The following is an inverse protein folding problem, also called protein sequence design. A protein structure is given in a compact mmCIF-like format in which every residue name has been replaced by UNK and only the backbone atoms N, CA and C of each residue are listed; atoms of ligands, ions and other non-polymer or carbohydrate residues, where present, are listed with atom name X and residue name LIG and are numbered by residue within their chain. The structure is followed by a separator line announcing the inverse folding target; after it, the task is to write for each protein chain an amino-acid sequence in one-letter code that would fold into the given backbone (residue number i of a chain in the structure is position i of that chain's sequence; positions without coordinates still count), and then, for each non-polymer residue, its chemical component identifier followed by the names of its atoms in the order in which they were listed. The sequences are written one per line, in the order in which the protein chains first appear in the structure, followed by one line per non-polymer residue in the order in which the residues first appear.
data_IF_155304880014
#
_entry.id   IF_155304880014
#
_cell.length_a   1.000
_cell.length_b   1.000
_cell.length_c   1.000
_cell.angle_alpha   90.00
_cell.angle_beta   90.00
_cell.angle_gamma   90.00
#
_symmetry.space_group_name_H-M   'P 1'
#
loop_
_entity.id
_entity.type
_entity.pdbx_description
1 polymer ?
#
# COMPACT_ATOMS: atom_id res chain seq x y z
N UNK A 1 -47.49 5.66 5.10
CA UNK A 1 -46.60 4.45 4.23
C UNK A 1 -47.48 3.45 5.14
N UNK A 2 -48.09 2.26 4.73
CA UNK A 2 -48.95 1.31 5.12
C UNK A 2 -48.54 0.24 4.78
N UNK A 3 -49.38 -0.71 5.32
CA UNK A 3 -49.33 -2.29 4.90
C UNK A 3 -49.32 -2.73 3.50
N UNK A 4 -48.35 -3.85 3.13
CA UNK A 4 -48.70 -4.14 2.04
C UNK A 4 -47.66 -3.17 0.47
N UNK A 5 -47.21 -1.93 1.28
CA UNK A 5 -46.29 -1.00 0.38
C UNK A 5 -45.00 -1.96 0.28
N UNK A 6 -45.19 -1.59 -1.16
CA UNK A 6 -43.17 -1.84 -1.81
C UNK A 6 -42.04 -1.28 -1.13
N UNK A 7 -40.74 -1.46 -0.66
CA UNK A 7 -39.95 -0.57 -0.09
C UNK A 7 -38.88 -0.86 -0.34
N UNK A 8 -37.43 -0.19 -0.29
CA UNK A 8 -36.12 -0.28 0.12
C UNK A 8 -35.62 -0.29 0.77
N UNK A 9 -34.98 -1.00 1.16
CA UNK A 9 -33.47 -0.61 1.95
C UNK A 9 -31.76 -0.95 2.08
N UNK A 10 -30.64 -0.10 2.17
CA UNK A 10 -30.08 -1.12 2.38
C UNK A 10 -29.38 -1.79 2.93
N UNK A 11 -28.67 -2.85 2.97
CA UNK A 11 -28.53 -3.97 3.46
C UNK A 11 -26.65 -4.48 3.20
N UNK A 12 -25.90 -4.09 3.85
CA UNK A 12 -24.17 -4.77 3.75
C UNK A 12 -24.26 -4.06 2.31
N UNK A 13 -24.27 -2.88 1.88
CA UNK A 13 -23.97 -2.28 0.71
C UNK A 13 -24.68 -3.21 -0.19
N UNK A 14 -25.96 -3.47 -0.33
CA UNK A 14 -27.15 -3.47 -1.19
C UNK A 14 -28.32 -3.19 -0.94
N UNK A 15 -28.67 -2.77 -2.04
CA UNK A 15 -30.55 -2.22 -2.20
C UNK A 15 -31.58 -3.68 -1.94
N UNK A 16 -31.73 -3.62 -1.26
CA UNK A 16 -32.98 -4.84 -0.92
C UNK A 16 -34.56 -4.70 -0.73
N UNK A 17 -35.12 -5.47 -1.89
CA UNK A 17 -36.97 -5.25 -2.18
C UNK A 17 -37.30 -5.57 -0.97
N UNK A 18 -38.45 -5.33 -0.25
CA UNK A 18 -39.21 -5.69 0.96
C UNK A 18 -40.42 -5.15 1.02
N UNK A 19 -41.23 -5.55 1.60
CA UNK A 19 -43.24 -5.47 1.96
C UNK A 19 -43.04 -5.30 3.18
N UNK A 20 -43.85 -4.16 3.59
CA UNK A 20 -44.09 -3.34 4.58
C UNK A 20 -45.44 -5.00 4.93
N UNK A 21 -44.71 -5.19 6.43
CA UNK A 21 -45.59 -6.50 6.94
C UNK A 21 -46.55 -5.31 8.14
N UNK A 22 -46.45 -4.41 8.82
CA UNK A 22 -46.73 -4.01 9.98
C UNK A 22 -45.97 -3.06 9.98
N UNK A 23 -46.71 -1.74 10.60
CA UNK A 23 -46.39 -0.13 10.69
C UNK A 23 -46.48 -0.25 12.21
N UNK A 24 -45.64 0.24 12.97
CA UNK A 24 -45.48 0.50 14.81
C UNK A 24 -44.78 2.07 14.31
N UNK A 25 -45.84 3.07 15.00
CA UNK A 25 -45.31 4.58 14.84
C UNK A 25 -44.23 4.59 13.79
N UNK A 26 -42.93 4.82 13.86
CA UNK A 26 -42.23 5.09 13.22
C UNK A 26 -40.82 4.04 12.78
N UNK A 27 -41.60 2.82 13.15
CA UNK A 27 -40.53 1.51 12.44
C UNK A 27 -41.95 0.57 12.00
N UNK A 28 -41.04 0.19 11.36
CA UNK A 28 -41.71 -0.93 9.97
C UNK A 28 -41.49 -2.29 10.24
N UNK A 29 -41.85 -3.59 10.71
CA UNK A 29 -41.90 -4.52 10.11
C UNK A 29 -41.62 -4.98 8.23
N UNK A 30 -40.68 -5.76 7.76
CA UNK A 30 -40.74 -5.90 6.74
C UNK A 30 -40.00 -7.20 6.30
N UNK A 31 -40.96 -7.82 5.63
CA UNK A 31 -40.10 -8.75 4.66
C UNK A 31 -39.24 -8.88 3.55
N UNK A 32 -38.04 -9.18 3.55
CA UNK A 32 -37.68 -9.09 2.31
C UNK A 32 -37.54 -10.11 1.86
N UNK A 33 -37.26 -10.08 0.31
CA UNK A 33 -36.93 -10.60 -0.84
C UNK A 33 -36.17 -12.29 -0.32
N UNK A 34 -35.00 -11.84 0.61
CA UNK A 34 -34.18 -13.01 1.21
C UNK A 34 -35.62 -13.55 2.05
N UNK A 35 -36.59 -13.84 1.95
CA UNK A 35 -37.68 -14.15 3.10
C UNK A 35 -37.19 -14.01 4.65
N UNK A 36 -36.50 -13.03 4.80
CA UNK A 36 -36.27 -12.88 6.09
C UNK A 36 -37.41 -11.56 6.65
N UNK A 37 -37.74 -11.43 7.58
CA UNK A 37 -38.70 -10.47 8.33
C UNK A 37 -36.98 -9.32 9.23
N UNK A 38 -37.40 -8.04 9.61
CA UNK A 38 -36.73 -6.95 9.30
C UNK A 38 -37.19 -6.13 10.28
N UNK A 39 -36.82 -5.56 11.64
CA UNK A 39 -37.23 -4.24 11.73
C UNK A 39 -36.64 -2.92 12.00
N UNK A 40 -37.00 -2.25 11.09
CA UNK A 40 -36.27 -0.64 10.65
C UNK A 40 -37.10 0.60 10.85
N UNK A 41 -36.12 1.40 11.38
CA UNK A 41 -37.38 2.79 11.24
C UNK A 41 -37.34 3.33 9.85
N UNK A 42 -38.21 3.69 9.63
CA UNK A 42 -38.89 4.53 8.07
C UNK A 42 -38.10 5.36 7.13
N UNK A 43 -36.97 6.06 8.47
CA UNK A 43 -35.62 6.89 7.59
C UNK A 43 -34.54 6.28 6.91
N UNK A 44 -34.73 4.96 6.93
CA UNK A 44 -33.74 3.70 6.94
C UNK A 44 -33.62 3.10 5.08
N UNK A 45 -35.38 3.57 4.52
CA UNK A 45 -35.50 2.99 3.35
C UNK A 45 -35.16 3.97 1.95
N UNK A 46 -34.27 3.44 1.14
CA UNK A 46 -33.76 3.96 -0.01
C UNK A 46 -34.79 4.93 -0.87
N UNK A 47 -35.74 4.11 -0.72
CA UNK A 47 -36.98 3.71 -2.12
C UNK A 47 -38.13 3.45 -1.36
N UNK A 48 -39.33 4.01 -1.77
CA UNK A 48 -41.02 3.36 -1.16
C UNK A 48 -41.44 3.95 -2.79
N UNK A 49 -42.30 2.22 -2.71
CA UNK A 49 -42.77 2.48 -4.56
C UNK A 49 -44.21 2.27 -3.98
N UNK A 50 -44.92 2.67 -5.04
CA UNK A 50 -45.93 3.06 -4.87
C UNK A 50 -46.97 1.75 -5.41
N UNK A 51 -46.45 0.70 -5.56
CA UNK A 51 -46.67 -0.52 -5.77
C UNK A 51 -47.13 -1.17 -4.14
N UNK A 52 -48.08 -1.87 -4.31
CA UNK A 52 -48.74 -2.69 -2.88
C UNK A 52 -48.89 -3.92 -3.72
N UNK A 53 -48.32 -4.95 -2.65
CA UNK A 53 -48.47 -6.65 -2.50
C UNK A 53 -49.91 -6.68 -1.27
N UNK A 54 -50.39 -7.60 -1.85
CA UNK A 54 -51.47 -8.61 -0.67
C UNK A 54 -51.21 -9.09 0.13
N UNK A 55 -51.23 -8.63 1.26
CA UNK A 55 -50.74 -9.33 2.35
C UNK A 55 -51.87 -10.96 2.72
N UNK A 56 -52.82 -10.82 2.11
CA UNK A 56 -53.65 -11.86 1.91
C UNK A 56 -53.13 -13.34 1.21
N UNK A 57 -51.99 -13.30 -0.12
CA UNK A 57 -51.68 -13.91 -1.22
C UNK A 57 -50.63 -14.85 -0.55
N UNK A 58 -49.99 -14.58 1.00
CA UNK A 58 -49.40 -15.64 1.54
C UNK A 58 -47.84 -15.06 1.21
N UNK A 59 -46.76 -15.54 2.28
CA UNK A 59 -45.34 -15.32 2.26
C UNK A 59 -44.84 -15.42 1.11
N UNK A 60 -45.05 -16.91 0.64
CA UNK A 60 -44.06 -17.41 -0.54
C UNK A 60 -44.36 -16.68 -1.90
N UNK A 61 -45.95 -16.38 -2.15
CA UNK A 61 -46.05 -15.22 -3.47
C UNK A 61 -45.72 -14.48 -3.17
N UNK A 62 -45.48 -13.63 -1.80
CA UNK A 62 -45.22 -12.20 -1.77
C UNK A 62 -43.34 -12.35 -1.93
N UNK A 63 -42.74 -13.27 -1.38
CA UNK A 63 -41.06 -13.25 -1.50
C UNK A 63 -40.89 -13.32 -3.08
N UNK A 64 -41.74 -14.19 -4.02
CA UNK A 64 -41.52 -14.23 -5.36
C UNK A 64 -41.73 -13.09 -6.15
N UNK A 65 -42.96 -11.96 -5.91
CA UNK A 65 -43.32 -10.84 -6.43
C UNK A 65 -41.89 -9.59 -6.41
N UNK A 66 -41.73 -9.86 -4.83
CA UNK A 66 -40.33 -9.35 -4.56
C UNK A 66 -39.04 -8.95 -5.16
N UNK A 67 -38.71 -10.77 -5.55
CA UNK A 67 -37.63 -11.45 -6.37
C UNK A 67 -37.64 -10.74 -8.32
N UNK A 68 -38.49 -11.15 -8.20
CA UNK A 68 -39.04 -10.24 -9.71
C UNK A 68 -39.23 -8.76 -10.01
N UNK A 69 -39.56 -8.36 -8.72
CA UNK A 69 -39.39 -6.61 -8.64
C UNK A 69 -37.87 -6.37 -8.63
N UNK A 70 -36.95 -7.04 -7.87
CA UNK A 70 -35.69 -6.77 -7.48
C UNK A 70 -34.66 -6.86 -8.96
N UNK A 71 -35.29 -7.67 -9.43
CA UNK A 71 -34.71 -8.16 -10.43
C UNK A 71 -34.94 -7.07 -12.28
N UNK A 72 -36.21 -6.99 -12.29
CA UNK A 72 -36.60 -6.06 -13.06
C UNK A 72 -35.78 -4.51 -13.14
N UNK A 73 -35.29 -4.54 -11.68
CA UNK A 73 -35.02 -2.49 -11.20
C UNK A 73 -33.36 -3.10 -11.50
N UNK A 74 -33.05 -4.28 -11.10
CA UNK A 74 -32.04 -4.26 -11.40
C UNK A 74 -31.54 -3.90 -13.29
N UNK A 75 -32.45 -5.13 -14.07
CA UNK A 75 -32.39 -4.60 -15.57
C UNK A 75 -32.50 -3.08 -16.02
N UNK A 76 -33.32 -2.83 -15.24
CA UNK A 76 -33.76 -0.96 -15.34
C UNK A 76 -32.39 -0.16 -14.98
N UNK A 77 -32.00 -0.56 -13.64
CA UNK A 77 -30.30 -0.12 -13.00
C UNK A 77 -29.23 -0.15 -14.36
N UNK A 78 -29.26 -0.90 -14.93
CA UNK A 78 -28.40 -0.81 -15.82
C UNK A 78 -28.38 -0.24 -17.26
N UNK A 79 -29.28 -0.08 -17.45
CA UNK A 79 -29.56 1.11 -18.51
C UNK A 79 -29.74 2.51 -18.54
N UNK A 80 -29.41 2.69 -16.80
CA UNK A 80 -28.82 4.33 -16.58
C UNK A 80 -27.02 4.35 -17.15
N UNK A 81 -27.11 5.48 -18.13
CA UNK A 81 -25.84 5.90 -18.39
C UNK A 81 -25.32 7.13 -16.90
N UNK A 82 -24.90 6.61 -15.96
CA UNK A 82 -24.26 8.02 -15.09
C UNK A 82 -23.21 8.61 -15.75
N UNK A 83 -22.51 8.52 -16.87
CA UNK A 83 -21.34 9.11 -16.93
C UNK A 83 -22.10 10.31 -18.26
N UNK A 84 -22.75 9.63 -19.14
CA UNK A 84 -23.81 10.72 -20.07
C UNK A 84 -24.62 11.79 -19.34
N UNK A 85 -25.21 11.12 -18.81
CA UNK A 85 -26.33 12.03 -17.54
C UNK A 85 -25.25 12.97 -16.88
N UNK A 86 -24.23 12.99 -16.53
CA UNK A 86 -23.24 14.30 -16.14
C UNK A 86 -22.89 14.89 -16.66
N UNK A 87 -21.98 14.30 -17.92
CA UNK A 87 -21.70 15.31 -19.31
C UNK A 87 -22.61 16.61 -19.47
N UNK A 88 -23.98 16.45 -19.05
CA UNK A 88 -25.55 17.33 -19.64
C UNK A 88 -25.55 17.97 -18.22
N UNK A 89 -25.18 17.26 -16.74
CA UNK A 89 -25.63 18.11 -15.84
C UNK A 89 -24.56 18.68 -14.82
N UNK A 90 -23.61 18.75 -15.22
CA UNK A 90 -22.26 18.60 -14.54
C UNK A 90 -22.12 20.38 -14.49
N UNK A 91 -22.70 21.19 -15.36
CA UNK A 91 -22.83 22.43 -15.66
C UNK A 91 -24.10 23.24 -13.94
N UNK A 92 -25.15 22.48 -13.54
CA UNK A 92 -26.45 22.77 -13.19
C UNK A 92 -25.82 23.10 -11.53
N UNK A 93 -24.55 22.05 -11.54
CA UNK A 93 -24.23 22.64 -9.77
C UNK A 93 -25.50 22.74 -8.81
N UNK A 94 -26.49 22.18 -8.81
CA UNK A 94 -27.49 21.85 -7.95
C UNK A 94 -27.83 20.63 -7.85
N UNK A 95 -29.27 20.45 -6.64
CA UNK A 95 -29.71 19.13 -6.06
C UNK A 95 -30.85 19.41 -7.06
N UNK A 96 -30.71 17.93 -7.91
CA UNK A 96 -31.90 17.24 -8.58
C UNK A 96 -32.38 15.90 -7.97
N UNK A 97 -33.66 16.20 -7.78
CA UNK A 97 -34.55 15.30 -7.44
C UNK A 97 -34.63 14.07 -7.89
N UNK A 98 -35.32 13.02 -7.31
CA UNK A 98 -35.14 11.64 -7.56
C UNK A 98 -36.71 11.45 -9.01
N UNK A 99 -37.58 12.50 -8.91
CA UNK A 99 -38.52 12.37 -9.85
C UNK A 99 -38.31 13.04 -11.26
N UNK A 100 -37.59 14.10 -11.04
CA UNK A 100 -36.69 14.26 -12.11
C UNK A 100 -35.60 13.62 -12.77
N UNK A 101 -34.68 13.22 -12.16
CA UNK A 101 -34.00 12.79 -12.76
C UNK A 101 -34.33 11.29 -13.25
N UNK A 102 -35.42 10.69 -12.52
CA UNK A 102 -36.00 9.34 -13.16
C UNK A 102 -36.60 9.85 -14.70
N UNK A 103 -37.20 11.06 -14.92
CA UNK A 103 -37.68 11.17 -16.27
C UNK A 103 -36.37 11.87 -17.26
N UNK A 104 -35.24 12.17 -16.77
CA UNK A 104 -34.47 12.78 -17.70
C UNK A 104 -33.55 10.88 -18.22
N UNK A 105 -33.64 9.80 -17.23
CA UNK A 105 -32.99 8.25 -17.78
C UNK A 105 -34.50 7.73 -18.69
N UNK A 106 -35.65 8.08 -17.90
CA UNK A 106 -36.88 7.50 -18.46
C UNK A 106 -38.11 8.28 -18.89
N UNK A 107 -37.87 8.71 -20.36
CA UNK A 107 -38.72 9.81 -20.50
C UNK A 107 -40.08 9.16 -20.90
N UNK A 108 -40.85 8.04 -21.07
CA UNK A 108 -41.39 7.25 -21.61
C UNK A 108 -42.22 6.73 -19.96
N UNK A 109 -42.87 7.36 -19.70
CA UNK A 109 -44.17 7.20 -18.55
C UNK A 109 -43.51 6.76 -17.50
N UNK A 110 -42.18 7.26 -16.19
CA UNK A 110 -41.76 6.75 -15.48
C UNK A 110 -42.70 6.16 -14.23
N UNK A 111 -42.41 4.30 -13.83
CA UNK A 111 -43.15 3.94 -12.68
C UNK A 111 -42.24 4.45 -11.66
N UNK A 112 -42.77 3.64 -10.29
CA UNK A 112 -41.86 3.39 -9.34
C UNK A 112 -40.83 2.61 -9.10
N UNK A 113 -40.63 1.31 -10.11
CA UNK A 113 -39.55 0.83 -11.16
C UNK A 113 -38.17 1.38 -11.37
N UNK A 114 -38.60 2.48 -12.14
CA UNK A 114 -37.34 3.32 -12.99
C UNK A 114 -36.91 4.40 -12.22
N UNK A 115 -37.99 5.07 -10.81
CA UNK A 115 -37.19 5.69 -9.82
C UNK A 115 -36.47 4.55 -8.85
N UNK A 116 -36.83 3.30 -8.50
CA UNK A 116 -35.39 3.03 -7.96
C UNK A 116 -34.80 2.21 -8.19
N UNK A 117 -34.71 2.17 -9.80
CA UNK A 117 -33.48 1.79 -10.78
C UNK A 117 -32.79 2.82 -10.48
N UNK A 118 -32.53 3.93 -10.74
CA UNK A 118 -31.99 5.39 -10.71
C UNK A 118 -31.59 5.43 -9.43
N UNK A 119 -32.02 5.11 -8.69
CA UNK A 119 -31.48 5.18 -6.90
C UNK A 119 -30.42 3.91 -7.05
N UNK A 120 -30.80 2.47 -7.39
CA UNK A 120 -29.80 1.86 -7.54
C UNK A 120 -28.48 1.91 -8.50
N UNK A 121 -28.57 2.58 -9.62
CA UNK A 121 -27.74 3.25 -10.42
C UNK A 121 -26.45 4.23 -9.67
N UNK A 122 -27.21 4.85 -9.11
CA UNK A 122 -25.94 6.22 -8.62
C UNK A 122 -25.52 5.66 -7.00
N UNK A 123 -26.54 4.85 -6.27
CA UNK A 123 -25.83 3.89 -5.30
C UNK A 123 -24.45 3.32 -5.52
N UNK A 124 -24.37 2.52 -6.71
CA UNK A 124 -23.31 1.64 -7.39
C UNK A 124 -22.21 2.14 -8.02
N UNK A 125 -22.78 4.03 -8.69
CA UNK A 125 -21.46 4.48 -9.01
C UNK A 125 -21.89 5.98 -8.26
N UNK A 126 -20.33 6.20 -7.54
CA UNK A 126 -20.87 7.27 -7.00
C UNK A 126 -19.72 8.16 -7.21
N UNK A 127 -19.05 8.04 -8.53
CA UNK A 127 -18.02 8.82 -8.96
C UNK A 127 -18.27 10.09 -9.66
N UNK A 128 -19.40 10.18 -10.07
CA UNK A 128 -19.66 11.05 -10.90
C UNK A 128 -20.70 12.24 -10.37
N UNK A 129 -21.69 11.82 -8.95
CA UNK A 129 -22.91 12.44 -8.04
C UNK A 129 -22.44 12.35 -6.64
N UNK A 130 -22.67 12.91 -6.07
CA UNK A 130 -22.91 12.67 -4.73
C UNK A 130 -24.30 12.25 -4.34
N UNK A 131 -24.66 11.27 -3.73
CA UNK A 131 -25.68 10.36 -3.53
C UNK A 131 -26.58 10.17 -2.38
N UNK A 132 -28.25 11.20 -2.41
CA UNK A 132 -28.85 10.45 -1.52
C UNK A 132 -29.97 9.89 -1.73
N UNK A 133 -30.84 9.37 -1.17
CA UNK A 133 -31.74 8.47 -1.62
C UNK A 133 -32.92 9.51 -2.57
N UNK A 134 -33.01 10.45 -2.17
CA UNK A 134 -34.24 10.81 -2.77
C UNK A 134 -33.86 12.29 -3.96
N UNK A 135 -32.18 12.73 -3.76
CA UNK A 135 -31.59 13.89 -4.59
C UNK A 135 -30.17 13.59 -4.87
N UNK A 136 -29.91 13.85 -6.15
CA UNK A 136 -28.41 13.50 -6.38
C UNK A 136 -27.88 15.30 -7.09
N UNK A 137 -26.44 15.28 -6.77
CA UNK A 137 -25.85 16.47 -7.00
C UNK A 137 -24.48 16.26 -8.05
N UNK A 138 -24.49 16.84 -9.31
CA UNK A 138 -23.27 16.79 -10.02
C UNK A 138 -22.15 17.04 -9.19
N UNK A 139 -20.87 16.13 -9.34
CA UNK A 139 -19.60 16.57 -9.23
C UNK A 139 -19.14 17.27 -10.18
N UNK A 140 -17.87 18.63 -10.14
CA UNK A 140 -17.90 19.06 -11.09
C UNK A 140 -16.41 18.54 -12.15
N UNK A 141 -15.94 18.55 -12.63
CA UNK A 141 -14.95 18.25 -13.61
C UNK A 141 -13.35 17.66 -12.42
N UNK A 142 -13.69 18.75 -11.74
CA UNK A 142 -11.89 18.47 -10.58
C UNK A 142 -12.51 17.92 -9.27
N UNK A 143 -13.65 17.18 -9.20
CA UNK A 143 -13.91 16.75 -8.16
C UNK A 143 -14.14 15.06 -8.82
N UNK A 144 -14.16 14.87 -9.92
CA UNK A 144 -14.39 13.92 -10.76
C UNK A 144 -13.21 13.62 -10.85
N UNK A 145 -12.08 14.56 -11.36
CA UNK A 145 -10.60 13.71 -12.00
C UNK A 145 -9.71 13.87 -9.98
N UNK A 146 -10.20 14.48 -9.28
CA UNK A 146 -9.66 14.15 -7.86
C UNK A 146 -10.58 12.22 -7.61
N UNK A 147 -11.35 12.28 -7.29
CA UNK A 147 -11.79 11.11 -7.45
C UNK A 147 -11.34 9.79 -8.48
N UNK A 148 -11.37 10.20 -9.14
CA UNK A 148 -10.79 9.33 -10.37
C UNK A 148 -9.18 8.55 -9.99
N UNK A 149 -8.53 10.10 -9.74
CA UNK A 149 -6.96 9.29 -9.66
C UNK A 149 -6.70 9.18 -8.26
N UNK A 150 -7.94 8.93 -7.22
CA UNK A 150 -7.87 8.22 -5.88
C UNK A 150 -8.23 6.91 -6.37
N UNK A 151 -8.88 6.73 -6.74
CA UNK A 151 -9.84 5.17 -7.35
C UNK A 151 -8.71 4.29 -7.70
N UNK A 152 -7.71 5.21 -8.90
CA UNK A 152 -6.76 4.14 -9.51
C UNK A 152 -5.42 4.17 -8.46
N UNK A 153 -5.64 5.19 -7.91
CA UNK A 153 -4.64 5.02 -6.82
C UNK A 153 -4.48 3.74 -5.83
N UNK A 154 -5.67 3.47 -5.45
CA UNK A 154 -6.44 2.39 -4.70
C UNK A 154 -6.09 1.36 -5.33
N UNK A 155 -6.58 1.04 -6.59
CA UNK A 155 -6.30 -0.22 -7.73
C UNK A 155 -4.88 -0.31 -7.73
N UNK A 156 -4.07 0.57 -8.59
CA UNK A 156 -2.46 0.30 -8.03
C UNK A 156 -1.77 -0.25 -7.05
N UNK A 157 -2.43 0.53 -5.84
CA UNK A 157 -1.74 0.17 -4.68
C UNK A 157 -2.45 -1.35 -4.31
N UNK A 158 -3.88 -1.90 -4.43
CA UNK A 158 -4.13 -3.25 -4.24
C UNK A 158 -3.44 -3.94 -5.21
N UNK A 159 -3.09 -4.09 -6.19
CA UNK A 159 -2.42 -4.57 -7.37
C UNK A 159 -1.51 -5.22 -6.61
N UNK A 160 -0.54 -3.99 -6.66
CA UNK A 160 0.92 -4.06 -5.93
C UNK A 160 0.75 -4.89 -4.85
N UNK A 161 0.18 -4.54 -4.21
CA UNK A 161 0.25 -5.62 -2.80
C UNK A 161 -0.19 -7.33 -3.25
N UNK A 162 -1.03 -7.49 -3.66
CA UNK A 162 -1.74 -9.09 -4.50
C UNK A 162 -0.35 -9.68 -4.93
N UNK A 163 -0.03 -8.56 -6.18
CA UNK A 163 1.51 -9.08 -6.88
C UNK A 163 2.82 -9.15 -6.64
N UNK A 164 3.04 -8.14 -4.99
CA UNK A 164 3.76 -8.24 -4.13
C UNK A 164 4.05 -9.24 -3.21
N UNK A 165 2.42 -9.78 -2.53
CA UNK A 165 2.05 -11.04 -1.79
C UNK A 165 2.43 -12.48 -2.53
N UNK A 166 2.30 -12.78 -3.99
CA UNK A 166 2.23 -13.89 -4.28
C UNK A 166 3.79 -13.69 -5.05
N UNK A 167 4.42 -12.72 -5.26
CA UNK A 167 5.93 -12.80 -5.50
C UNK A 167 7.02 -13.17 -4.58
N UNK A 168 6.69 -12.58 -3.16
CA UNK A 168 7.41 -12.60 -2.04
C UNK A 168 7.08 -14.30 -1.79
N UNK A 169 5.94 -15.09 -1.58
CA UNK A 169 5.33 -16.47 -1.89
C UNK A 169 6.49 -17.07 -2.40
N UNK A 170 6.38 -16.97 -4.01
CA UNK A 170 7.22 -17.46 -4.61
C UNK A 170 8.79 -17.61 -4.58
N UNK A 171 9.15 -16.89 -4.39
CA UNK A 171 10.73 -16.44 -3.77
C UNK A 171 10.76 -17.59 -2.47
N UNK A 172 9.86 -17.54 -1.52
CA UNK A 172 10.59 -18.37 -0.27
C UNK A 172 10.35 -19.58 -0.75
N UNK A 173 9.27 -19.77 -1.34
CA UNK A 173 8.86 -21.74 -1.77
C UNK A 173 10.62 -22.38 -3.05
N UNK A 174 11.20 -21.21 -3.29
CA UNK A 174 12.53 -21.31 -4.04
C UNK A 174 11.58 -21.94 -5.78
N UNK A 175 10.81 -21.16 -6.02
CA UNK A 175 10.29 -21.23 -7.52
C UNK A 175 10.99 -20.18 -8.34
N UNK A 176 11.41 -19.12 -7.97
CA UNK A 176 11.97 -18.25 -8.40
C UNK A 176 13.49 -18.03 -8.10
N UNK A 177 14.52 -18.40 -8.15
CA UNK A 177 15.54 -18.41 -7.75
C UNK A 177 16.56 -16.91 -9.16
N UNK A 178 16.71 -16.17 -7.97
CA UNK A 178 17.59 -15.50 -9.01
C UNK A 178 18.26 -15.79 -10.18
N UNK A 179 17.77 -15.80 -12.16
CA UNK A 179 18.76 -15.90 -12.76
C UNK A 179 20.13 -14.78 -12.45
N UNK A 180 21.26 -15.37 -13.12
CA UNK A 180 22.41 -14.64 -12.92
C UNK A 180 22.41 -13.57 -14.04
N UNK A 181 22.21 -12.22 -13.74
CA UNK A 181 21.78 -11.18 -14.28
C UNK A 181 21.06 -10.14 -13.54
N UNK A 182 20.65 -9.03 -14.41
CA UNK A 182 20.41 -7.83 -13.57
C UNK A 182 18.91 -8.09 -13.02
N UNK A 183 18.42 -7.58 -11.77
CA UNK A 183 17.19 -7.43 -11.03
C UNK A 183 16.00 -7.28 -12.19
N UNK A 184 15.01 -7.81 -12.61
CA UNK A 184 14.04 -7.56 -13.32
C UNK A 184 13.40 -6.06 -12.80
N UNK A 185 13.23 -5.30 -14.41
CA UNK A 185 12.40 -3.83 -13.91
C UNK A 185 10.94 -3.98 -12.59
N UNK A 186 10.38 -4.94 -13.25
CA UNK A 186 8.89 -5.54 -12.30
C UNK A 186 9.20 -5.77 -10.75
N UNK A 187 10.78 -6.08 -10.58
CA UNK A 187 10.87 -6.34 -9.24
C UNK A 187 11.10 -5.22 -8.34
N UNK A 188 11.87 -3.87 -9.18
CA UNK A 188 12.41 -3.05 -8.36
C UNK A 188 11.49 -2.01 -7.39
N UNK A 189 10.52 -2.12 -7.66
CA UNK A 189 9.51 -1.39 -6.87
C UNK A 189 9.30 -2.34 -5.56
N UNK A 190 9.19 -3.26 -5.71
CA UNK A 190 8.99 -4.47 -4.59
C UNK A 190 10.10 -5.08 -3.65
N UNK A 191 11.55 -4.79 -4.44
CA UNK A 191 12.73 -4.57 -3.72
C UNK A 191 13.14 -3.13 -3.03
N UNK A 192 12.68 -1.97 -3.37
CA UNK A 192 12.39 -0.51 -2.63
C UNK A 192 11.76 -0.97 -1.21
N UNK A 193 10.10 -1.48 -0.98
CA UNK A 193 9.64 -1.92 -0.43
C UNK A 193 9.93 -2.70 0.54
N UNK A 194 10.44 -3.84 0.38
CA UNK A 194 11.46 -5.17 0.92
C UNK A 194 12.62 -4.67 1.57
N UNK A 195 13.20 -3.72 1.34
CA UNK A 195 14.45 -3.45 1.60
C UNK A 195 14.05 -2.07 2.77
N UNK A 196 13.42 -1.56 2.59
CA UNK A 196 12.83 -0.03 3.45
C UNK A 196 12.11 -0.77 4.67
N UNK A 197 10.95 -1.66 4.41
CA UNK A 197 10.72 -2.34 5.56
C UNK A 197 11.48 -3.28 6.28
N UNK A 198 12.13 -4.12 5.65
CA UNK A 198 13.54 -4.66 6.49
C UNK A 198 14.56 -4.02 7.09
N UNK A 199 14.86 -3.19 7.05
CA UNK A 199 15.91 -2.04 7.35
C UNK A 199 14.98 -0.92 8.38
N UNK A 200 13.84 -0.33 8.15
CA UNK A 200 13.47 0.71 9.13
C UNK A 200 11.82 -0.19 9.83
N UNK A 201 11.53 -0.64 9.42
CA UNK A 201 10.15 -1.31 10.03
C UNK A 201 8.94 -0.74 10.09
N UNK A 202 8.88 -0.27 11.31
CA UNK A 202 8.09 0.93 11.38
C UNK A 202 7.91 2.20 10.96
N UNK A 203 8.86 2.57 10.84
CA UNK A 203 9.83 4.07 10.12
C UNK A 203 9.89 4.34 8.45
N UNK A 204 9.31 2.68 7.70
CA UNK A 204 9.59 2.77 6.49
C UNK A 204 8.52 3.33 6.04
N UNK A 205 8.72 4.64 5.31
CA UNK A 205 7.47 5.12 4.14
C UNK A 205 6.76 4.18 3.33
N UNK A 206 7.18 3.13 3.17
CA UNK A 206 6.74 1.71 3.24
C UNK A 206 5.65 0.96 3.65
N UNK A 207 5.64 1.13 4.97
CA UNK A 207 5.08 0.49 6.07
C UNK A 207 3.61 -0.76 5.77
N UNK A 208 2.63 0.25 5.05
CA UNK A 208 1.03 0.16 5.37
C UNK A 208 1.45 -0.86 3.95
N UNK A 209 2.25 -0.38 2.95
CA UNK A 209 2.09 -1.67 1.85
C UNK A 209 2.62 -2.69 2.14
N UNK A 210 3.56 -2.45 3.02
CA UNK A 210 4.48 -3.60 2.92
C UNK A 210 4.20 -4.92 3.83
N UNK A 211 3.55 -4.40 4.68
CA UNK A 211 2.72 -5.07 5.88
C UNK A 211 1.87 -5.87 5.46
N UNK A 212 0.90 -5.16 3.98
CA UNK A 212 -0.23 -6.08 3.83
C UNK A 212 0.17 -6.76 2.82
N UNK A 213 1.18 -6.49 2.19
CA UNK A 213 2.38 -7.90 1.18
C UNK A 213 2.65 -9.30 1.91
N UNK A 214 3.09 -8.80 3.09
CA UNK A 214 3.01 -9.80 4.51
C UNK A 214 2.34 -10.67 4.93
N UNK A 215 0.85 -9.70 5.24
CA UNK A 215 -0.10 -10.21 5.28
C UNK A 215 -1.07 -11.33 3.78
N UNK A 216 -0.69 -10.67 3.05
CA UNK A 216 -1.05 -11.54 2.06
C UNK A 216 -0.25 -12.58 1.39
N UNK A 217 1.32 -12.55 1.88
CA UNK A 217 1.74 -13.42 1.89
C UNK A 217 2.21 -14.82 3.05
N UNK A 218 0.81 -14.46 4.36
CA UNK A 218 0.76 -15.20 5.52
C UNK A 218 1.79 -15.32 6.22
N UNK A 219 2.75 -14.08 6.45
CA UNK A 219 3.48 -13.73 6.74
C UNK A 219 3.51 -12.52 7.87
N UNK A 220 3.96 -12.86 9.33
CA UNK A 220 3.47 -11.59 10.15
C UNK A 220 4.61 -11.26 10.37
N UNK A 221 6.19 -11.33 9.92
CA UNK A 221 7.40 -11.18 10.96
C UNK A 221 7.93 -10.43 9.29
N UNK A 222 8.91 -9.37 9.73
CA UNK A 222 9.74 -8.59 8.56
C UNK A 222 10.88 -9.51 8.16
N UNK A 223 11.64 -10.47 9.20
CA UNK A 223 12.70 -11.55 9.04
C UNK A 223 12.56 -12.03 7.95
N UNK A 224 11.29 -12.47 7.07
CA UNK A 224 11.33 -13.14 5.89
C UNK A 224 11.26 -12.37 4.99
N UNK A 225 11.74 -11.60 4.82
CA UNK A 225 12.20 -10.40 3.73
C UNK A 225 13.45 -10.73 3.16
N UNK A 226 14.05 -10.49 4.47
CA UNK A 226 16.02 -11.03 4.00
C UNK A 226 16.08 -12.62 2.98
N UNK A 227 15.82 -13.60 3.45
CA UNK A 227 15.79 -14.47 2.46
C UNK A 227 15.51 -14.38 1.08
N UNK A 228 13.93 -13.43 1.20
CA UNK A 228 13.54 -13.39 -0.56
C UNK A 228 14.82 -12.34 -1.52
N UNK A 229 14.97 -11.24 -0.27
CA UNK A 229 15.93 -10.12 -0.76
C UNK A 229 17.56 -11.03 -1.47
N UNK A 230 17.62 -11.76 -0.50
CA UNK A 230 19.02 -12.71 -0.75
C UNK A 230 18.45 -13.86 -2.52
N UNK A 231 17.54 -14.23 -2.25
CA UNK A 231 17.00 -14.74 -3.48
C UNK A 231 16.60 -14.04 -5.18
N UNK A 232 16.23 -12.50 -4.79
CA UNK A 232 16.58 -11.75 -5.87
C UNK A 232 17.81 -10.68 -6.18
N UNK A 233 18.96 -11.40 -5.27
CA UNK A 233 19.92 -10.83 -5.95
C UNK A 233 20.70 -9.79 -5.00
N UNK A 234 20.00 -9.33 -4.45
CA UNK A 234 20.12 -7.82 -3.61
C UNK A 234 20.94 -7.60 -2.67
N UNK A 235 20.94 -8.73 -2.02
CA UNK A 235 21.63 -9.17 -0.64
C UNK A 235 22.09 -10.14 -0.79
N UNK A 236 23.25 -10.36 -0.40
CA UNK A 236 24.28 -11.69 -0.07
C UNK A 236 23.82 -12.54 1.59
N UNK A 237 24.28 -13.88 1.45
CA UNK A 237 23.44 -14.84 2.45
C UNK A 237 24.23 -13.94 4.13
N UNK A 238 25.19 -13.44 3.67
CA UNK A 238 26.21 -12.67 4.87
C UNK A 238 25.98 -11.14 4.66
N UNK A 239 25.55 -10.50 4.08
CA UNK A 239 25.08 -9.06 3.97
C UNK A 239 25.41 -8.57 5.99
N UNK A 240 25.78 -7.68 6.01
CA UNK A 240 25.69 -6.47 6.87
C UNK A 240 25.12 -5.78 6.92
N UNK A 241 23.74 -5.74 7.81
CA UNK A 241 22.57 -4.90 7.47
C UNK A 241 22.34 -3.62 8.40
N UNK A 242 23.50 -3.69 9.20
CA UNK A 242 24.11 -2.58 10.00
C UNK A 242 24.34 -1.42 9.44
N UNK A 243 25.49 -2.21 8.42
CA UNK A 243 26.31 -1.28 7.78
C UNK A 243 25.40 -0.75 6.61
N UNK A 244 24.45 -1.08 5.96
CA UNK A 244 23.42 -0.72 5.30
C UNK A 244 22.47 0.28 5.95
N UNK A 245 21.89 -0.01 7.00
CA UNK A 245 21.00 0.77 7.99
C UNK A 245 21.20 1.90 8.84
N UNK A 246 22.81 1.79 8.43
CA UNK A 246 23.37 3.30 9.18
C UNK A 246 23.94 4.21 7.93
N UNK A 247 23.72 3.35 6.93
CA UNK A 247 24.63 4.28 5.69
C UNK A 247 26.07 4.45 5.57
N UNK A 248 26.41 3.37 6.07
CA UNK A 248 27.90 3.22 6.66
C UNK A 248 28.70 3.14 5.56
N UNK A 249 29.61 4.25 4.53
CA UNK A 249 30.44 3.76 3.76
C UNK A 249 31.64 2.60 3.91
N UNK A 250 31.78 1.35 2.66
CA UNK A 250 32.15 0.53 3.06
C UNK A 250 33.57 0.49 1.94
N UNK A 251 33.71 1.60 1.15
CA UNK A 251 34.70 1.85 -0.13
C UNK A 251 35.01 3.37 0.30
N UNK A 252 36.51 3.89 0.19
CA UNK A 252 36.38 4.53 -0.49
C UNK A 252 36.38 5.35 -1.85
N UNK A 253 35.94 7.05 -1.59
CA UNK A 253 35.60 7.85 -2.59
C UNK A 253 36.62 7.36 -3.89
N UNK A 254 36.01 7.51 -5.07
CA UNK A 254 37.48 7.07 -5.98
C UNK A 254 38.52 7.99 -5.95
N UNK A 255 37.80 9.46 -5.97
CA UNK A 255 39.31 10.58 -6.02
C UNK A 255 40.25 10.05 -5.08
N UNK A 256 40.00 9.87 -3.34
CA UNK A 256 40.57 9.25 -2.65
C UNK A 256 41.54 8.13 -2.72
N UNK A 257 40.85 7.18 -3.36
CA UNK A 257 41.70 5.91 -3.82
C UNK A 257 42.96 6.93 -4.94
N UNK A 258 42.34 7.30 -5.98
CA UNK A 258 43.16 7.59 -6.98
C UNK A 258 44.08 8.59 -6.42
N UNK A 259 44.54 9.51 -5.59
CA UNK A 259 45.46 10.47 -4.83
C UNK A 259 46.17 9.57 -4.17
N UNK A 260 45.80 7.85 -3.51
CA UNK A 260 46.41 7.24 -2.48
C UNK A 260 47.32 6.50 -3.39
N UNK A 261 47.03 5.63 -4.30
CA UNK A 261 47.92 5.19 -5.73
C UNK A 261 49.31 6.21 -6.14
N UNK A 262 48.48 7.43 -6.52
CA UNK A 262 49.76 8.51 -6.76
C UNK A 262 50.67 8.76 -5.92
N UNK A 263 50.43 8.97 -4.87
CA UNK A 263 51.47 9.42 -3.79
C UNK A 263 51.84 7.59 -3.75
N UNK A 264 51.69 6.54 -3.56
CA UNK A 264 52.66 5.48 -3.80
C UNK A 264 53.60 5.00 -4.46
N UNK A 265 52.75 5.68 -5.67
CA UNK A 265 53.61 5.11 -6.54
C UNK A 265 55.15 6.33 -7.24
N UNK A 266 54.56 7.31 -6.46
CA UNK A 266 55.55 8.43 -6.67
C UNK A 266 56.60 8.33 -5.19
N UNK A 267 56.14 7.26 -4.14
CA UNK A 267 57.16 7.00 -3.17
C UNK A 267 57.50 6.31 -3.38
N UNK A 268 57.37 4.94 -4.48
CA UNK A 268 58.19 4.19 -5.16
C UNK A 268 58.72 4.40 -6.20
N UNK A 269 58.79 5.83 -6.72
CA UNK A 269 59.85 5.65 -7.40
C UNK A 269 61.19 7.09 -7.12
N UNK A 270 60.80 7.72 -6.22
CA UNK A 270 61.20 9.12 -5.86
C UNK A 270 61.48 8.48 -4.03
N UNK A 271 63.04 8.53 -3.52
CA UNK A 271 62.63 8.66 -2.34
C UNK A 271 62.20 9.61 -1.88
N UNK A 272 60.83 9.84 -1.85
CA UNK A 272 60.60 10.87 -1.11
C UNK A 272 60.77 11.14 0.66
N UNK A 273 61.49 12.04 0.99
CA UNK A 273 61.58 12.21 2.20
C UNK A 273 60.59 12.84 2.71
N UNK A 274 59.85 12.15 3.15
CA UNK A 274 58.05 12.20 3.43
C UNK A 274 58.57 13.35 4.91
N UNK A 275 59.70 13.02 5.79
CA UNK A 275 60.15 13.99 6.50
C UNK A 275 61.51 13.92 6.61
N UNK A 276 62.36 15.67 6.23
CA UNK A 276 63.75 15.52 6.01
C UNK A 276 64.84 14.44 7.39
N UNK A 277 65.46 13.91 6.70
CA UNK A 277 65.83 13.01 8.15
C UNK A 277 66.77 13.91 9.19
N UNK A 278 67.24 14.96 8.68
CA UNK A 278 67.93 15.81 9.69
C UNK A 278 66.72 16.39 11.10
N UNK A 279 65.64 15.90 10.79
CA UNK A 279 64.79 16.21 12.06
C UNK A 279 64.15 14.98 12.73
N UNK A 280 64.21 13.97 12.18
CA UNK A 280 64.08 12.55 13.52
C UNK A 280 65.40 12.33 13.73
N UNK A 281 65.04 11.74 14.97
CA UNK A 281 66.08 10.90 15.60
C UNK A 281 66.02 9.21 15.02
N UNK A 282 67.60 8.71 14.55
CA UNK A 282 67.25 7.41 14.27
C UNK A 282 67.52 6.52 15.41
N UNK A 283 66.46 5.67 15.23
CA UNK A 283 66.28 4.74 16.82
C UNK A 283 66.41 3.22 16.08
N UNK A 284 66.49 2.94 14.49
CA UNK A 284 66.90 1.76 14.13
C UNK A 284 67.33 0.22 14.74
N UNK A 285 68.42 1.40 16.04
CA UNK A 285 69.32 0.00 16.61
C UNK A 285 68.50 -0.33 17.58
N UNK A 286 67.40 -0.06 18.10
CA UNK A 286 66.76 0.02 19.10
C UNK A 286 65.91 -1.45 18.71
N UNK A 287 65.66 -2.56 19.64
CA UNK A 287 64.71 -4.08 19.40
C UNK A 287 63.59 -3.76 19.69
N UNK A 288 62.64 -3.01 18.51
CA UNK A 288 61.18 -3.12 18.69
C UNK A 288 60.59 -4.76 18.62
N UNK A 289 59.43 -4.48 19.30
CA UNK A 289 58.25 -5.67 19.40
C UNK A 289 57.20 -4.31 19.05
N UNK A 290 55.92 -5.40 18.15
CA UNK A 290 54.57 -5.46 18.63
C UNK A 290 54.03 -6.54 18.95
N UNK A 291 52.55 -6.11 19.78
CA UNK A 291 51.88 -7.22 20.25
C UNK A 291 50.61 -6.97 20.22
N UNK A 292 50.38 -7.67 19.09
CA UNK A 292 49.18 -7.66 18.18
C UNK A 292 47.73 -9.27 18.09
N UNK A 293 47.08 -8.89 18.11
CA UNK A 293 46.38 -9.79 17.87
C UNK A 293 46.64 -10.66 15.95
N UNK A 294 47.10 -12.11 15.83
CA UNK A 294 47.10 -13.25 14.65
C UNK A 294 46.50 -12.28 13.55
N UNK A 295 45.19 -11.45 13.49
CA UNK A 295 44.80 -10.91 12.32
C UNK A 295 44.90 -9.41 11.84
N UNK A 296 45.67 -9.09 13.00
CA UNK A 296 45.90 -7.28 12.56
C UNK A 296 46.56 -7.26 11.70
N UNK A 297 46.39 -6.62 10.65
CA UNK A 297 47.23 -6.13 9.43
C UNK A 297 47.23 -4.59 9.66
N UNK A 298 47.38 -3.57 10.14
CA UNK A 298 47.57 -2.48 10.75
C UNK A 298 48.25 -2.37 12.03
N UNK A 299 50.02 -2.17 11.91
CA UNK A 299 50.39 -2.20 12.90
C UNK A 299 51.21 -0.52 13.32
N UNK A 300 50.30 -0.24 14.15
CA UNK A 300 50.22 1.69 14.59
C UNK A 300 51.74 1.90 15.63
N UNK A 301 51.88 1.03 16.73
CA UNK A 301 52.16 1.15 17.59
C UNK A 301 53.77 -0.11 17.35
N UNK A 302 54.53 0.33 18.58
CA UNK A 302 56.17 -0.94 18.65
C UNK A 302 56.68 -0.32 20.26
N UNK A 303 57.07 -1.34 20.63
CA UNK A 303 57.67 -1.11 21.91
C UNK A 303 59.12 -1.54 21.87
N UNK A 304 60.14 -0.64 22.93
CA UNK A 304 61.21 -1.24 22.88
C UNK A 304 61.67 -0.68 24.76
N UNK A 305 62.36 -1.74 24.81
CA UNK A 305 62.91 -1.83 26.57
C UNK A 305 64.16 -1.84 26.57
N UNK A 306 64.77 -0.73 27.34
CA UNK A 306 66.17 -0.48 27.05
C UNK A 306 66.75 -0.66 28.66
N UNK A 307 67.65 -1.65 29.27
CA UNK A 307 68.04 -2.09 30.69
C UNK A 307 68.94 -0.45 31.06
N UNK A 308 68.69 0.14 31.50
CA UNK A 308 69.63 0.96 32.22
C UNK A 308 70.10 0.66 34.03
N UNK A 309 71.58 1.00 34.59
CA UNK A 309 71.89 0.73 35.99
C UNK A 309 70.93 0.39 36.72
N UNK A 310 69.91 1.34 36.77
CA UNK A 310 69.32 1.84 38.30
C UNK A 310 67.52 1.70 37.75
N UNK A 311 67.57 1.95 36.06
CA UNK A 311 66.03 2.03 35.74
C UNK A 311 66.15 1.19 34.71
N UNK A 312 64.36 1.95 33.56
CA UNK A 312 64.28 1.26 32.39
C UNK A 312 64.07 2.33 31.91
N UNK A 313 64.10 2.60 30.46
CA UNK A 313 63.67 3.14 29.48
C UNK A 313 63.03 2.48 28.38
N UNK A 314 61.41 2.65 28.54
CA UNK A 314 60.64 2.63 27.62
C UNK A 314 60.04 3.36 26.68
N UNK A 315 60.32 2.40 25.38
CA UNK A 315 59.73 3.30 24.17
C UNK A 315 58.50 2.73 23.45
N UNK A 316 57.20 4.09 23.36
CA UNK A 316 56.55 3.92 22.87
C UNK A 316 56.45 4.58 20.98
N UNK A 317 56.78 3.66 20.29
CA UNK A 317 56.73 4.25 18.94
C UNK A 317 55.40 4.06 18.16
N UNK A 318 54.95 5.54 18.19
CA UNK A 318 53.68 5.27 16.94
C UNK A 318 54.02 5.67 15.71
N UNK A 319 53.08 4.71 14.36
CA UNK A 319 53.12 5.11 13.57
C UNK A 319 52.72 6.57 13.10
N UNK A 320 53.83 6.91 12.25
CA UNK A 320 53.29 8.65 11.37
C UNK A 320 53.06 8.27 10.38
N UNK A 321 51.14 8.16 10.83
CA UNK A 321 50.40 8.09 9.45
C UNK A 321 50.13 9.23 8.79
#
# INVERSE_FOLDING_TARGET
METGCLVEYIDRQKIVCAVVMEVKDKRLRVLSENNREVNLSASRLAHTSKERLDPAQGRERMVAALKRAANRREELSSRVDIGELWEVLNSEQEWIDLATMTELCFPDHPTSDHESAVVRAFFKDRLYFKFSPDQFFPHDQEQVDQLMARQAEAERKNRLIAEGAARLKSLLNGEAAATAGPVPERDRELIEIFSSLYLHGRESRHYAVGEKILEGAGLNATEALFPALVRLGVWEENENIDLITYDIPTEFPPEAVSEAEFLAETAARTAIEVSPAAVRRDLTQLPLMTIDGQSTLDYDDALSLETRADSYRLGVHIVDV
#
